data_IF_424784761122
#
_entry.id   IF_424784761122
#
_cell.length_a   1.000
_cell.length_b   1.000
_cell.length_c   1.000
_cell.angle_alpha   90.00
_cell.angle_beta   90.00
_cell.angle_gamma   90.00
#
_symmetry.space_group_name_H-M   'P 1'
#
loop_
_entity.id
_entity.type
_entity.pdbx_description
1 polymer ?
#
# COMPACT_ATOMS: atom_id res chain seq x y z
N UNK A 1 -5.27 11.95 12.67
CA UNK A 1 -4.94 11.09 14.29
C UNK A 1 -3.56 10.39 13.13
N UNK A 2 -3.24 9.13 13.86
CA UNK A 2 -1.89 8.39 12.68
C UNK A 2 -2.12 7.07 13.40
N UNK A 3 -2.33 5.85 12.15
CA UNK A 3 -2.96 4.92 12.79
C UNK A 3 -1.79 3.95 12.55
N UNK A 4 -0.78 2.90 12.65
CA UNK A 4 0.17 2.15 11.79
C UNK A 4 -0.65 0.59 12.32
N UNK A 5 -0.40 -0.07 11.31
CA UNK A 5 -0.31 -1.39 11.02
C UNK A 5 0.57 -2.03 10.61
N UNK A 6 1.13 -3.48 10.72
CA UNK A 6 2.06 -4.09 10.37
C UNK A 6 1.51 -5.54 10.01
N UNK A 7 2.32 -5.85 8.98
CA UNK A 7 1.80 -7.44 7.98
C UNK A 7 2.82 -8.29 8.08
N UNK A 8 2.58 -9.32 8.26
CA UNK A 8 4.10 -10.59 8.35
C UNK A 8 3.39 -11.67 7.88
N UNK A 9 2.56 -11.92 7.16
CA UNK A 9 1.89 -12.88 6.44
C UNK A 9 3.02 -13.76 5.55
N UNK A 10 2.58 -14.58 4.43
CA UNK A 10 2.85 -15.04 3.53
C UNK A 10 3.34 -14.72 2.31
N UNK A 11 4.58 -14.01 2.61
CA UNK A 11 4.57 -12.69 1.49
C UNK A 11 6.21 -11.67 2.23
N UNK A 12 6.12 -10.60 1.65
CA UNK A 12 7.33 -9.79 2.06
C UNK A 12 6.35 -9.06 2.83
N UNK A 13 6.72 -8.84 4.38
CA UNK A 13 6.24 -8.15 5.43
C UNK A 13 6.51 -6.58 5.05
N UNK A 14 5.09 -5.94 5.50
CA UNK A 14 5.29 -4.51 5.08
C UNK A 14 4.47 -3.44 6.60
N UNK A 15 4.64 -2.51 6.40
CA UNK A 15 3.66 -1.70 7.48
C UNK A 15 3.08 -0.77 6.61
N UNK A 16 1.70 -0.39 7.14
CA UNK A 16 0.83 0.47 6.64
C UNK A 16 0.38 1.59 7.62
N UNK A 17 0.96 3.08 7.27
CA UNK A 17 0.19 4.23 8.11
C UNK A 17 -0.33 5.18 7.71
N UNK A 18 -1.56 4.92 8.29
CA UNK A 18 -2.85 5.94 8.03
C UNK A 18 -2.27 7.10 8.68
N UNK A 19 -2.83 8.53 7.76
CA UNK A 19 -2.78 9.76 8.52
C UNK A 19 -4.31 10.51 8.32
N UNK A 20 -4.71 10.31 9.34
CA UNK A 20 -6.21 11.36 8.78
C UNK A 20 -6.39 12.96 9.75
N UNK A 21 -7.10 12.95 8.85
CA UNK A 21 -7.45 14.61 9.49
C UNK A 21 -8.38 14.81 10.59
N UNK A 22 -9.25 16.00 11.08
CA UNK A 22 -9.52 15.57 12.23
C UNK A 22 -11.14 15.59 12.64
N UNK A 23 -11.89 15.22 10.93
CA UNK A 23 -12.70 14.60 10.38
C UNK A 23 -12.73 12.98 10.29
N UNK A 24 -11.50 12.47 10.88
CA UNK A 24 -11.27 10.78 10.72
C UNK A 24 -10.77 10.63 9.22
N UNK A 25 -11.12 11.71 8.08
CA UNK A 25 -10.80 10.90 6.38
C UNK A 25 -9.48 10.87 6.20
N UNK A 26 -9.19 9.93 6.02
CA UNK A 26 -7.72 9.33 5.52
C UNK A 26 -7.22 10.17 4.91
N UNK A 27 -6.03 11.14 4.30
CA UNK A 27 -5.37 12.05 3.96
C UNK A 27 -4.20 10.99 3.11
N UNK A 28 -3.45 10.24 3.73
CA UNK A 28 -2.27 10.00 3.27
C UNK A 28 -2.21 8.32 4.35
N UNK A 29 -1.69 7.23 3.05
CA UNK A 29 -1.14 6.16 3.38
C UNK A 29 0.07 5.93 2.85
N UNK A 30 0.94 5.45 4.14
CA UNK A 30 2.79 5.52 3.69
C UNK A 30 2.62 4.05 3.73
N UNK A 31 3.02 3.14 3.06
CA UNK A 31 3.33 1.92 2.92
C UNK A 31 5.06 1.31 2.73
N UNK A 32 5.31 0.29 3.22
CA UNK A 32 6.95 0.18 3.71
C UNK A 32 7.01 -1.09 3.58
N UNK A 33 7.52 -2.19 2.06
CA UNK A 33 7.17 -3.06 2.15
C UNK A 33 8.90 -3.85 2.68
N UNK A 34 9.26 -4.18 3.12
CA UNK A 34 10.70 -4.85 3.52
C UNK A 34 11.17 -5.68 2.57
N UNK A 35 12.61 -5.20 2.17
CA UNK A 35 13.32 -6.31 1.33
C UNK A 35 12.71 -5.75 -0.29
N UNK A 36 12.14 -5.39 -0.68
CA UNK A 36 11.39 -5.02 -2.15
C UNK A 36 12.45 -4.42 -3.04
N UNK A 37 13.74 -3.98 -1.98
CA UNK A 37 13.97 -2.87 -3.51
C UNK A 37 13.43 -2.13 -4.35
N UNK A 38 14.44 -2.02 -5.61
CA UNK A 38 13.89 -1.06 -6.17
C UNK A 38 12.68 -1.44 -7.77
N UNK A 39 11.93 -2.23 -6.94
CA UNK A 39 10.79 -3.42 -8.10
C UNK A 39 9.39 -3.01 -7.57
N UNK A 40 8.25 -2.90 -8.54
CA UNK A 40 7.08 -2.78 -8.29
C UNK A 40 6.23 -4.14 -7.40
N UNK A 41 5.66 -3.51 -6.30
CA UNK A 41 5.56 -4.46 -5.41
C UNK A 41 3.96 -5.23 -5.73
N UNK A 42 4.26 -6.49 -5.92
CA UNK A 42 2.74 -7.49 -6.35
C UNK A 42 3.39 -7.24 -7.31
N UNK A 43 2.07 -7.51 -8.61
CA UNK A 43 2.37 -7.86 -9.84
C UNK A 43 2.50 -9.06 -10.48
N UNK A 44 2.80 -9.45 -11.96
CA UNK A 44 2.89 -11.05 -12.75
C UNK A 44 4.32 -10.90 -12.61
N UNK A 45 4.43 -12.50 -12.17
CA UNK A 45 5.56 -13.08 -11.88
C UNK A 45 6.83 -13.13 -13.09
N UNK A 46 5.77 -13.28 -14.36
CA UNK A 46 6.71 -13.15 -15.30
C UNK A 46 7.10 -11.60 -15.97
N UNK A 47 6.96 -10.63 -15.19
CA UNK A 47 7.22 -9.07 -15.35
C UNK A 47 8.63 -9.08 -14.81
N UNK A 48 9.54 -8.69 -15.69
CA UNK A 48 10.75 -7.99 -14.73
C UNK A 48 11.36 -7.22 -14.01
N UNK A 49 10.07 -6.59 -13.33
CA UNK A 49 10.63 -5.73 -12.72
C UNK A 49 9.62 -5.42 -11.65
N UNK A 50 9.35 -6.41 -11.19
CA UNK A 50 7.77 -6.46 -10.13
C UNK A 50 8.52 -7.34 -9.23
N UNK A 51 7.67 -7.13 -8.21
CA UNK A 51 8.16 -8.19 -6.67
C UNK A 51 6.79 -9.07 -6.37
N UNK A 52 6.48 -9.98 -6.67
CA UNK A 52 5.32 -10.97 -6.97
C UNK A 52 5.11 -11.56 -5.30
N UNK A 53 6.41 -10.92 -4.41
CA UNK A 53 5.81 -11.31 -2.92
C UNK A 53 5.63 -10.37 -2.09
N UNK A 54 5.47 -8.97 -2.57
CA UNK A 54 5.34 -8.06 -2.25
C UNK A 54 3.60 -7.88 -2.21
N UNK A 55 2.97 -6.79 -1.50
CA UNK A 55 1.33 -6.94 -1.18
C UNK A 55 1.35 -6.01 -3.06
N UNK A 56 0.39 -6.01 -3.05
CA UNK A 56 -0.54 -5.68 -4.18
C UNK A 56 -0.78 -3.98 -3.84
N UNK A 57 -0.10 -3.70 -4.40
CA UNK A 57 0.65 -1.77 -4.79
C UNK A 57 -0.49 -1.37 -5.38
N UNK A 58 -0.72 -1.79 -7.34
CA UNK A 58 -1.64 -1.15 -7.46
C UNK A 58 -3.10 -1.49 -7.25
N UNK A 59 -3.75 -2.36 -6.54
CA UNK A 59 -4.75 -2.33 -5.64
C UNK A 59 -5.03 -1.84 -4.51
N UNK A 60 -3.86 -1.42 -3.75
CA UNK A 60 -3.68 -0.47 -3.20
C UNK A 60 -4.38 0.94 -3.11
N UNK A 61 -3.75 1.24 -4.37
CA UNK A 61 -3.57 2.76 -4.83
C UNK A 61 -5.22 3.12 -5.30
N UNK A 62 -5.32 1.85 -5.85
CA UNK A 62 -7.04 2.15 -6.29
C UNK A 62 -7.84 2.30 -5.12
N UNK A 63 -8.10 1.17 -4.58
CA UNK A 63 -8.87 1.02 -2.90
C UNK A 63 -8.78 2.91 -2.36
N UNK A 64 -7.20 3.04 -1.92
CA UNK A 64 -7.36 4.69 -1.54
C UNK A 64 -7.82 5.91 -2.80
N UNK A 65 -8.01 5.92 -3.89
CA UNK A 65 -8.48 6.66 -4.82
C UNK A 65 -10.14 6.42 -4.77
N UNK A 66 -10.17 4.90 -5.00
CA UNK A 66 -12.10 4.85 -4.99
C UNK A 66 -12.04 5.32 -3.40
N UNK A 67 -11.62 5.44 -2.41
CA UNK A 67 -12.46 6.00 -1.46
C UNK A 67 -12.23 7.04 -1.17
N UNK A 68 -11.16 8.17 -1.97
CA UNK A 68 -11.08 9.22 -1.69
C UNK A 68 -11.40 10.18 -3.33
N UNK A 69 -13.02 9.89 -3.69
CA UNK A 69 -12.66 10.71 -5.07
C UNK A 69 -13.16 11.72 -5.11
N UNK A 70 -12.24 12.55 -6.26
CA UNK A 70 -12.47 14.02 -6.28
C UNK A 70 -14.22 13.78 -6.72
N UNK A 71 -14.22 15.12 -6.27
CA UNK A 71 -15.99 15.71 -6.36
C UNK A 71 -16.00 15.92 -7.57
N UNK A 72 -16.69 15.41 -8.27
CA UNK A 72 -17.32 16.56 -9.47
C UNK A 72 -17.86 17.58 -9.33
#
# INVERSE_FOLDING_TARGET
>A
SMARERFDGDGRPYTRTRYADAAGRVLLEDWRVRGAGHAWSGGDRAGSFTDPQGPDASRAMLDFFAAHPKGF
#
